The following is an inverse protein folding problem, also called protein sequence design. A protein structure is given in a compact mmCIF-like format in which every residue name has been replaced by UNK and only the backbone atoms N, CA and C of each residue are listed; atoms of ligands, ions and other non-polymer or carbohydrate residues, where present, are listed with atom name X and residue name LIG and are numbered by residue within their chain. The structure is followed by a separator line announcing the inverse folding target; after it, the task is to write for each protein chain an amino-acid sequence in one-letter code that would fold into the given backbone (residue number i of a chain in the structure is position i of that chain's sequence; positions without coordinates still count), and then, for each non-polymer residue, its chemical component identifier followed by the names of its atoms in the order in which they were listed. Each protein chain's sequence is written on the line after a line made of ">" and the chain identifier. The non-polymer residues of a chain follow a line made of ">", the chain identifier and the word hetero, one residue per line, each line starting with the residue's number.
data_IF_465709073032
#
_entry.id   IF_465709073032
#
_cell.length_a   1.000
_cell.length_b   1.000
_cell.length_c   1.000
_cell.angle_alpha   90.00
_cell.angle_beta   90.00
_cell.angle_gamma   90.00
#
_symmetry.space_group_name_H-M   'P 1'
#
loop_
_entity.id
_entity.type
_entity.pdbx_description
1 polymer ?
#
# COMPACT_ATOMS: atom_id res chain seq x y z
N UNK A 1 -0.81 28.65 42.50
CA UNK A 1 -2.05 29.27 42.10
C UNK A 1 -1.15 29.84 40.46
N UNK A 2 -1.40 29.32 39.70
CA UNK A 2 -1.26 30.28 38.32
C UNK A 2 -2.37 30.82 37.75
N UNK A 3 -1.72 32.38 37.74
CA UNK A 3 -2.37 33.68 37.12
C UNK A 3 -2.19 33.40 35.68
N UNK A 4 -2.89 33.24 34.62
CA UNK A 4 -2.92 33.30 33.06
C UNK A 4 -3.81 34.95 33.19
N UNK A 5 -3.06 35.65 32.58
CA UNK A 5 -3.69 37.23 32.58
C UNK A 5 -4.16 37.58 30.78
N UNK A 6 -5.72 37.18 30.32
CA UNK A 6 -5.80 37.29 29.33
C UNK A 6 -6.94 38.89 29.19
N UNK A 7 -6.76 39.68 28.13
CA UNK A 7 -6.74 41.29 27.88
C UNK A 7 -8.26 41.60 28.36
N UNK A 8 -9.68 40.68 28.98
CA UNK A 8 -10.23 41.13 29.41
C UNK A 8 -11.17 39.94 30.37
N UNK A 9 -10.41 39.04 31.16
CA UNK A 9 -10.62 38.17 32.11
C UNK A 9 -9.48 37.44 33.22
N UNK A 10 -9.70 37.44 34.05
CA UNK A 10 -8.64 37.14 35.53
C UNK A 10 -9.29 35.60 35.28
N UNK A 11 -8.18 34.26 34.98
CA UNK A 11 -8.58 33.01 35.41
C UNK A 11 -7.69 32.38 36.48
N UNK A 12 -8.63 32.26 37.81
CA UNK A 12 -7.81 31.91 38.82
C UNK A 12 -8.17 30.51 39.08
N UNK A 13 -7.19 29.54 38.91
CA UNK A 13 -6.79 28.02 38.94
C UNK A 13 -6.51 27.98 40.49
N UNK A 14 -7.06 27.38 41.44
CA UNK A 14 -7.04 26.58 43.11
C UNK A 14 -7.17 25.74 42.81
N UNK A 15 -6.26 24.41 43.07
CA UNK A 15 -6.14 23.19 43.78
C UNK A 15 -6.39 23.27 44.88
N UNK A 16 -7.82 22.16 44.72
CA UNK A 16 -8.05 21.69 45.98
C UNK A 16 -8.42 20.52 46.15
N UNK A 17 -8.07 19.85 47.54
CA UNK A 17 -7.32 18.58 48.55
C UNK A 17 -7.75 17.68 47.46
N UNK A 18 -8.90 17.09 46.98
CA UNK A 18 -9.34 16.28 46.13
C UNK A 18 -9.27 16.56 44.66
N UNK A 19 -8.02 16.34 43.95
CA UNK A 19 -7.95 16.10 42.59
C UNK A 19 -8.92 16.89 41.71
N UNK A 20 -9.92 17.70 41.75
CA UNK A 20 -10.28 18.56 40.80
C UNK A 20 -9.91 19.69 41.25
N UNK A 21 -9.25 19.87 39.38
CA UNK A 21 -9.10 21.37 39.47
C UNK A 21 -10.50 22.11 39.53
N UNK A 22 -10.95 23.10 40.17
CA UNK A 22 -12.08 23.94 39.73
C UNK A 22 -11.70 25.34 38.78
N UNK A 23 -12.06 25.24 38.14
CA UNK A 23 -12.40 26.14 37.08
C UNK A 23 -13.04 27.54 37.80
N UNK A 24 -12.86 28.72 38.31
CA UNK A 24 -13.83 29.83 38.67
C UNK A 24 -13.38 31.03 37.58
N UNK A 25 -14.61 31.10 36.76
CA UNK A 25 -14.22 32.11 36.26
C UNK A 25 -14.85 33.58 36.72
N UNK A 26 -14.37 34.00 37.15
CA UNK A 26 -15.11 35.87 37.40
C UNK A 26 -15.46 36.58 36.14
N UNK A 27 -16.79 36.85 35.58
CA UNK A 27 -17.01 37.94 34.49
C UNK A 27 -16.55 39.31 35.19
N UNK A 28 -16.17 40.18 34.43
CA UNK A 28 -15.81 41.58 34.88
C UNK A 28 -16.98 42.65 34.45
N UNK A 29 -18.07 42.17 33.39
CA UNK A 29 -19.09 42.81 33.32
C UNK A 29 -20.00 42.08 32.27
N UNK A 30 -21.62 42.14 32.13
CA UNK A 30 -22.16 41.18 32.06
C UNK A 30 -22.44 41.39 30.72
N UNK A 31 -21.90 40.22 29.75
CA UNK A 31 -22.41 40.89 28.25
C UNK A 31 -22.12 38.77 27.75
N UNK A 32 -23.50 38.36 27.39
CA UNK A 32 -24.04 37.15 26.93
C UNK A 32 -22.85 36.18 26.02
N UNK A 33 -22.40 37.22 25.49
CA UNK A 33 -21.38 36.82 24.25
C UNK A 33 -20.01 36.17 24.45
N UNK A 34 -19.30 36.31 25.67
CA UNK A 34 -18.45 35.63 25.98
C UNK A 34 -18.64 33.99 26.01
N UNK A 35 -20.16 33.27 26.56
CA UNK A 35 -20.12 32.21 26.54
C UNK A 35 -20.30 31.81 25.51
N UNK A 36 -20.62 31.88 24.20
CA UNK A 36 -20.68 31.21 23.14
C UNK A 36 -19.33 31.33 22.33
N UNK A 37 -18.48 32.48 22.76
CA UNK A 37 -16.99 31.98 22.17
C UNK A 37 -16.20 31.02 22.46
N UNK A 38 -16.59 30.82 24.22
CA UNK A 38 -15.99 29.86 24.72
C UNK A 38 -16.19 28.02 24.77
N UNK A 39 -17.63 28.13 24.44
CA UNK A 39 -18.44 26.98 23.80
C UNK A 39 -17.83 26.69 22.51
N UNK A 40 -17.08 27.57 21.31
CA UNK A 40 -16.82 27.32 20.37
C UNK A 40 -15.18 26.99 20.19
N UNK A 41 -14.31 27.45 21.11
CA UNK A 41 -13.28 26.64 21.31
C UNK A 41 -13.06 25.64 22.43
N UNK A 42 -13.84 25.47 23.64
CA UNK A 42 -13.78 24.15 24.10
C UNK A 42 -14.29 23.31 23.18
N UNK A 43 -14.51 23.31 22.44
CA UNK A 43 -15.10 22.01 21.40
C UNK A 43 -13.43 21.52 21.03
N UNK A 44 -12.72 21.56 21.71
CA UNK A 44 -11.20 21.10 21.75
C UNK A 44 -11.86 19.49 21.59
N UNK A 45 -11.53 18.96 20.76
CA UNK A 45 -10.84 17.49 20.05
C UNK A 45 -10.70 17.17 21.09
N UNK A 46 -11.81 16.40 22.05
CA UNK A 46 -11.67 15.39 22.94
C UNK A 46 -11.72 13.85 22.30
N UNK A 47 -10.63 13.22 21.53
CA UNK A 47 -10.11 12.06 21.06
C UNK A 47 -10.37 11.16 22.05
N UNK A 48 -11.26 10.71 22.29
CA UNK A 48 -11.38 9.56 23.85
C UNK A 48 -9.87 8.65 23.46
N UNK A 49 -9.57 8.91 24.86
CA UNK A 49 -8.05 8.37 25.16
C UNK A 49 -8.39 6.72 25.05
N UNK A 50 -9.56 6.53 24.83
CA UNK A 50 -9.94 4.82 25.08
C UNK A 50 -10.09 4.32 23.50
N UNK A 51 -11.03 4.92 22.69
CA UNK A 51 -10.85 4.94 20.92
C UNK A 51 -9.48 4.76 20.41
N UNK A 52 -8.32 5.80 21.29
CA UNK A 52 -7.12 5.29 20.64
C UNK A 52 -6.79 4.58 20.98
N UNK A 53 -6.81 4.54 21.95
CA UNK A 53 -6.14 3.30 22.23
C UNK A 53 -6.40 1.78 22.30
N UNK A 54 -7.89 1.80 21.95
CA UNK A 54 -8.28 0.64 21.16
C UNK A 54 -8.06 0.43 19.82
N UNK A 55 -8.11 1.46 18.81
CA UNK A 55 -7.57 1.24 17.48
C UNK A 55 -6.01 1.33 17.91
N UNK A 56 -5.00 1.79 18.81
CA UNK A 56 -3.64 0.97 18.36
C UNK A 56 -3.58 -0.16 18.81
N UNK A 57 -4.22 -0.91 19.69
CA UNK A 57 -4.36 -2.16 20.49
C UNK A 57 -4.98 -3.14 19.11
N UNK A 58 -5.86 -2.49 18.32
CA UNK A 58 -6.43 -3.33 17.19
C UNK A 58 -5.28 -3.38 16.15
N UNK A 59 -4.60 -2.62 16.00
CA UNK A 59 -3.72 -2.28 14.68
C UNK A 59 -2.24 -3.23 15.25
N UNK A 60 -1.82 -2.52 16.83
CA UNK A 60 -0.79 -4.14 16.73
C UNK A 60 -1.27 -5.80 17.08
N UNK A 61 -2.70 -5.81 17.42
CA UNK A 61 -3.28 -7.12 16.90
C UNK A 61 -3.29 -7.09 15.60
N UNK A 62 -3.69 -6.43 14.50
CA UNK A 62 -3.99 -6.79 12.84
C UNK A 62 -2.45 -6.51 12.42
N UNK A 63 -1.45 -6.51 13.13
CA UNK A 63 -0.04 -6.51 13.04
C UNK A 63 0.56 -7.57 11.68
N UNK A 64 -0.08 -7.55 10.39
CA UNK A 64 -0.06 -8.66 9.03
C UNK A 64 1.73 -8.92 9.32
N UNK A 65 1.88 -10.78 9.52
CA UNK A 65 3.48 -11.22 9.96
C UNK A 65 4.38 -10.47 8.67
N UNK A 66 5.53 -10.41 9.10
CA UNK A 66 6.59 -9.96 8.26
C UNK A 66 6.78 -10.47 7.23
N UNK A 67 6.32 -11.21 6.91
CA UNK A 67 6.64 -12.50 5.53
C UNK A 67 5.43 -12.28 4.44
N UNK A 68 4.37 -11.72 4.88
CA UNK A 68 3.51 -11.62 4.31
C UNK A 68 3.34 -10.37 3.11
N UNK A 69 3.32 -10.90 1.50
CA UNK A 69 3.47 -9.62 0.85
C UNK A 69 4.98 -9.78 0.45
N UNK A 70 5.89 -10.42 0.51
CA UNK A 70 7.41 -10.22 0.24
C UNK A 70 7.62 -9.71 -1.27
N UNK A 71 7.02 -10.92 -1.75
CA UNK A 71 7.10 -10.83 -3.36
C UNK A 71 6.77 -9.54 -3.67
N UNK A 72 5.25 -9.19 -3.40
CA UNK A 72 4.54 -7.79 -3.79
C UNK A 72 5.09 -6.72 -2.78
N UNK A 73 6.10 -6.55 -2.38
CA UNK A 73 6.74 -5.48 -1.65
C UNK A 73 8.36 -5.52 -2.79
N UNK A 74 9.07 -6.37 -3.31
CA UNK A 74 10.19 -6.29 -4.25
C UNK A 74 9.36 -5.59 -5.11
N UNK A 75 8.35 -6.15 -5.58
CA UNK A 75 8.07 -5.35 -7.36
C UNK A 75 7.87 -4.35 -6.82
N UNK A 76 6.81 -3.95 -5.47
CA UNK A 76 6.66 -2.40 -5.41
C UNK A 76 6.61 -1.94 -4.09
N UNK A 77 7.62 -1.48 -3.91
CA UNK A 77 8.02 -1.07 -1.93
C UNK A 77 6.62 -0.11 -1.82
N UNK A 78 6.57 0.79 -2.55
CA UNK A 78 5.60 2.14 -2.42
C UNK A 78 4.25 1.47 -2.13
N UNK A 79 3.70 0.41 -1.94
CA UNK A 79 2.51 0.22 -1.79
C UNK A 79 1.86 0.47 0.00
N UNK A 80 0.88 1.20 -0.18
CA UNK A 80 -0.43 1.31 -1.33
C UNK A 80 0.04 2.39 -1.60
N UNK A 81 -0.46 3.05 -2.99
CA UNK A 81 -0.12 3.57 -3.67
C UNK A 81 -1.21 4.48 -4.91
N UNK A 82 -1.26 5.99 -5.01
CA UNK A 82 -2.16 6.58 -6.05
C UNK A 82 -1.49 5.63 -7.65
N UNK A 83 0.16 5.45 -7.75
CA UNK A 83 0.64 5.12 -8.69
C UNK A 83 -0.32 3.56 -9.13
N UNK A 84 -0.13 2.92 -8.05
CA UNK A 84 -0.98 1.33 -8.16
C UNK A 84 -2.75 1.86 -9.22
N UNK A 85 -3.21 2.68 -8.75
CA UNK A 85 -4.72 2.79 -9.56
C UNK A 85 -4.34 3.02 -10.78
N UNK A 86 -3.72 4.37 -10.99
CA UNK A 86 -3.15 4.74 -12.26
C UNK A 86 -2.67 3.44 -13.47
N UNK A 87 -2.14 2.88 -13.19
CA UNK A 87 -1.78 1.43 -13.78
C UNK A 87 -2.34 0.73 -14.16
N UNK A 88 -3.24 0.66 -13.18
CA UNK A 88 -4.20 -0.55 -13.61
C UNK A 88 -5.87 0.03 -14.66
N UNK A 89 -5.70 1.70 -13.93
CA UNK A 89 -6.79 2.57 -15.47
C UNK A 89 -6.87 2.10 -16.75
N UNK A 90 -5.25 2.14 -17.20
CA UNK A 90 -5.15 1.91 -18.17
C UNK A 90 -4.99 0.85 -19.25
N UNK A 91 -5.49 -0.38 -18.10
CA UNK A 91 -5.57 -1.38 -19.03
C UNK A 91 -7.07 -2.26 -18.77
N UNK A 92 -6.98 -3.02 -19.89
CA UNK A 92 -8.50 -3.72 -19.90
C UNK A 92 -8.20 -4.69 -18.64
N UNK A 93 -9.56 -5.05 -18.97
CA UNK A 93 -9.77 -6.29 -17.27
C UNK A 93 -9.16 -7.45 -17.46
N UNK A 94 -8.34 -7.89 -18.85
CA UNK A 94 -8.14 -9.00 -19.27
C UNK A 94 -6.67 -9.20 -18.65
N UNK A 95 -5.76 -7.60 -19.22
CA UNK A 95 -4.47 -7.16 -19.05
C UNK A 95 -4.15 -6.59 -17.79
N UNK A 96 -5.05 -6.02 -16.98
CA UNK A 96 -5.17 -5.94 -15.70
C UNK A 96 -4.94 -7.32 -14.28
N UNK A 97 -5.68 -8.30 -15.52
CA UNK A 97 -6.00 -9.35 -14.17
C UNK A 97 -4.16 -10.64 -14.15
N UNK A 98 -4.02 -10.02 -15.63
CA UNK A 98 -2.49 -11.21 -16.22
C UNK A 98 -1.75 -9.93 -15.07
N UNK A 99 -1.75 -8.96 -15.13
CA UNK A 99 -0.91 -8.05 -14.70
C UNK A 99 -0.95 -8.43 -12.62
N UNK A 100 -1.85 -8.63 -12.12
CA UNK A 100 -2.36 -8.98 -11.26
C UNK A 100 -1.50 -10.38 -10.80
N UNK A 101 -1.59 -10.63 -11.49
CA UNK A 101 -1.01 -12.28 -10.70
C UNK A 101 0.33 -11.89 -11.11
N UNK A 102 0.60 -11.45 -12.21
CA UNK A 102 2.60 -11.73 -12.06
C UNK A 102 2.44 -10.73 -11.07
N UNK A 103 2.47 -9.29 -10.55
CA UNK A 103 2.24 -8.98 -9.41
C UNK A 103 2.27 -9.07 -7.96
N UNK A 104 1.61 -10.51 -8.02
CA UNK A 104 1.07 -11.21 -6.37
C UNK A 104 1.79 -11.99 -6.86
N UNK A 105 2.62 -13.15 -7.78
CA UNK A 105 3.08 -14.12 -7.58
C UNK A 105 2.33 -15.10 -7.61
N UNK A 106 0.63 -15.24 -7.25
CA UNK A 106 -0.61 -16.07 -7.57
C UNK A 106 -0.90 -16.19 -8.30
N UNK A 107 0.31 -16.53 -9.43
CA UNK A 107 -0.19 -16.55 -10.92
C UNK A 107 -0.46 -18.28 -11.26
N UNK A 108 -0.85 -18.92 -12.26
CA UNK A 108 -0.75 -20.31 -12.30
C UNK A 108 0.67 -20.87 -13.21
N UNK A 109 1.33 -20.36 -12.36
CA UNK A 109 2.34 -21.05 -12.05
C UNK A 109 3.11 -22.39 -11.32
N UNK A 110 3.57 -23.14 -11.53
CA UNK A 110 3.75 -23.94 -10.95
C UNK A 110 4.71 -24.14 -9.43
N UNK A 111 5.58 -22.93 -9.12
CA UNK A 111 5.68 -22.30 -8.01
C UNK A 111 4.54 -22.43 -6.72
N UNK A 112 3.59 -21.23 -7.75
CA UNK A 112 2.39 -21.05 -6.76
C UNK A 112 1.52 -22.13 -6.58
N UNK A 113 1.39 -22.72 -7.44
CA UNK A 113 -0.02 -24.20 -7.71
C UNK A 113 1.18 -24.91 -6.58
N UNK A 114 2.32 -25.28 -6.28
CA UNK A 114 2.89 -25.95 -5.34
C UNK A 114 2.62 -25.81 -4.06
N UNK A 115 2.62 -24.35 -3.50
CA UNK A 115 2.73 -23.23 -2.48
C UNK A 115 1.10 -24.51 -2.05
N UNK A 116 0.18 -24.10 -2.92
CA UNK A 116 -1.40 -24.42 -2.26
C UNK A 116 -1.43 -25.79 -2.71
N UNK A 117 -0.68 -26.97 -2.55
CA UNK A 117 -0.82 -28.38 -2.95
C UNK A 117 -1.36 -28.50 -4.11
N UNK A 118 -1.94 -27.37 -5.05
CA UNK A 118 -2.78 -27.79 -6.22
C UNK A 118 -1.49 -28.47 -7.92
N UNK A 119 -0.39 -28.74 -7.40
CA UNK A 119 0.57 -29.81 -8.32
C UNK A 119 1.73 -30.47 -7.65
N UNK A 120 1.95 -31.29 -7.98
CA UNK A 120 2.72 -32.27 -7.19
C UNK A 120 4.60 -31.69 -7.02
N UNK A 121 4.96 -31.14 -8.39
CA UNK A 121 6.62 -30.43 -8.47
C UNK A 121 6.35 -29.09 -8.45
N UNK A 122 7.22 -27.89 -8.08
CA UNK A 122 6.98 -26.19 -8.60
C UNK A 122 7.97 -26.55 -9.63
N UNK A 123 8.60 -27.67 -10.52
CA UNK A 123 9.80 -27.68 -11.30
C UNK A 123 8.69 -27.36 -13.02
N UNK A 124 9.36 -26.48 -13.55
CA UNK A 124 8.92 -25.41 -15.23
C UNK A 124 9.02 -26.62 -15.73
N UNK A 125 8.13 -26.58 -16.79
CA UNK A 125 8.11 -28.30 -17.39
C UNK A 125 9.78 -27.73 -18.73
N UNK A 126 10.07 -26.97 -18.41
CA UNK A 126 11.47 -26.13 -19.50
C UNK A 126 12.81 -27.39 -18.43
N UNK A 127 12.14 -27.73 -17.55
CA UNK A 127 13.49 -28.69 -16.40
C UNK A 127 14.51 -28.13 -16.09
N UNK A 128 15.13 -26.83 -15.92
CA UNK A 128 16.06 -25.82 -15.58
C UNK A 128 15.77 -25.40 -14.44
N UNK A 129 14.54 -24.94 -13.74
CA UNK A 129 14.44 -24.14 -12.50
C UNK A 129 12.95 -24.71 -12.12
N UNK A 130 12.57 -24.06 -10.97
CA UNK A 130 11.35 -23.61 -10.40
C UNK A 130 10.59 -22.97 -11.56
N UNK A 131 9.56 -23.54 -11.88
CA UNK A 131 8.51 -21.99 -11.99
C UNK A 131 8.26 -20.71 -11.55
N UNK A 132 8.90 -19.75 -11.22
CA UNK A 132 8.20 -18.29 -10.28
C UNK A 132 8.27 -17.45 -11.84
N UNK A 133 7.38 -16.54 -11.37
CA UNK A 133 7.46 -15.21 -12.25
C UNK A 133 8.82 -14.79 -13.19
N UNK A 134 9.53 -14.48 -12.06
CA UNK A 134 11.12 -14.10 -12.37
C UNK A 134 11.61 -15.31 -14.05
N UNK A 135 11.47 -16.66 -13.62
CA UNK A 135 11.82 -18.07 -14.41
C UNK A 135 10.95 -17.70 -16.11
N UNK A 136 9.73 -17.46 -15.27
CA UNK A 136 8.99 -17.10 -16.75
C UNK A 136 8.94 -16.09 -17.55
N UNK A 137 8.86 -14.76 -17.06
CA UNK A 137 9.47 -13.56 -17.42
C UNK A 137 10.94 -13.37 -18.44
N UNK A 138 11.63 -13.85 -17.38
CA UNK A 138 13.15 -13.74 -18.07
C UNK A 138 14.38 -14.58 -18.33
N UNK A 139 13.71 -15.98 -17.92
CA UNK A 139 14.70 -16.93 -17.98
C UNK A 139 14.63 -18.27 -18.59
N UNK A 140 12.86 -18.77 -19.10
CA UNK A 140 12.60 -19.94 -19.77
C UNK A 140 12.69 -19.86 -20.60
N UNK A 141 13.58 -21.09 -21.33
CA UNK A 141 13.65 -21.03 -22.57
C UNK A 141 12.42 -21.44 -23.94
N UNK A 142 11.67 -21.69 -22.95
CA UNK A 142 10.16 -22.05 -23.95
C UNK A 142 9.41 -20.91 -24.33
N UNK A 143 9.20 -20.05 -23.45
CA UNK A 143 9.12 -18.58 -23.53
C UNK A 143 10.19 -17.31 -24.88
N UNK A 144 11.07 -17.76 -25.11
CA UNK A 144 12.18 -17.36 -25.37
C UNK A 144 11.59 -16.55 -26.77
N UNK A 145 10.79 -16.66 -27.84
CA UNK A 145 10.47 -16.10 -29.03
C UNK A 145 9.41 -14.94 -28.71
N UNK A 146 8.65 -14.39 -27.42
CA UNK A 146 8.04 -13.82 -26.86
C UNK A 146 9.00 -12.92 -26.28
N UNK A 147 9.66 -13.40 -25.34
CA UNK A 147 10.99 -12.05 -24.69
C UNK A 147 11.15 -10.79 -25.29
N UNK A 148 11.08 -11.19 -27.45
CA UNK A 148 12.03 -9.92 -27.89
C UNK A 148 11.47 -8.50 -27.42
N UNK A 149 10.43 -8.30 -27.46
CA UNK A 149 9.93 -6.95 -27.23
C UNK A 149 10.27 -6.48 -26.31
N UNK A 150 10.10 -7.38 -24.83
CA UNK A 150 10.73 -6.75 -23.51
C UNK A 150 11.98 -6.62 -23.31
N UNK A 151 12.71 -7.53 -24.13
CA UNK A 151 13.89 -6.91 -24.50
C UNK A 151 14.54 -5.72 -25.42
N UNK A 152 13.89 -5.12 -26.13
CA UNK A 152 13.75 -4.17 -26.69
C UNK A 152 13.01 -2.76 -25.97
N UNK A 153 12.42 -3.15 -24.93
CA UNK A 153 12.31 -1.83 -24.45
C UNK A 153 13.24 -1.26 -23.25
N UNK A 154 14.30 -1.85 -23.23
CA UNK A 154 15.20 -1.59 -22.16
C UNK A 154 16.68 -2.23 -22.53
N UNK A 155 18.03 -1.47 -22.28
CA UNK A 155 19.14 -1.77 -22.22
C UNK A 155 19.72 -2.64 -21.05
N UNK A 156 19.26 -2.14 -19.80
CA UNK A 156 19.84 -1.43 -19.08
C UNK A 156 19.25 -1.95 -17.83
N UNK A 157 17.30 -2.42 -18.20
CA UNK A 157 16.92 -2.32 -16.75
C UNK A 157 16.35 -4.14 -17.25
N UNK A 158 17.32 -5.29 -17.89
CA UNK A 158 17.27 -6.28 -18.18
C UNK A 158 17.01 -7.62 -16.99
N UNK A 159 15.92 -7.89 -16.97
CA UNK A 159 15.40 -8.79 -15.80
C UNK A 159 14.76 -8.41 -14.80
N UNK A 160 14.67 -7.11 -14.59
CA UNK A 160 14.09 -5.73 -13.45
C UNK A 160 12.30 -6.63 -13.20
N UNK A 161 12.22 -7.14 -12.74
CA UNK A 161 10.65 -7.64 -12.11
C UNK A 161 10.09 -5.97 -12.37
N UNK A 162 10.49 -4.92 -11.37
CA UNK A 162 9.51 -3.83 -11.26
C UNK A 162 9.31 -3.07 -12.07
N UNK A 163 10.54 -3.00 -12.56
CA UNK A 163 10.66 -1.98 -14.25
C UNK A 163 9.51 -2.69 -15.05
N UNK A 164 9.44 -3.88 -15.18
CA UNK A 164 8.40 -4.61 -16.24
C UNK A 164 7.06 -4.86 -15.62
N UNK A 165 6.82 -4.92 -14.72
CA UNK A 165 5.68 -4.82 -13.82
C UNK A 165 4.99 -3.49 -13.25
N UNK A 166 5.47 -2.45 -13.89
CA UNK A 166 5.51 -1.25 -12.92
C UNK A 166 4.94 -0.69 -11.83
N UNK A 167 6.19 -1.34 -11.29
CA UNK A 167 6.43 -1.23 -9.37
C UNK A 167 7.24 -0.06 -9.01
N UNK A 168 6.84 0.55 -8.06
CA UNK A 168 7.75 1.59 -7.41
C UNK A 168 8.46 1.18 -6.62
N UNK A 169 9.83 1.71 -6.36
CA UNK A 169 10.26 1.60 -5.50
C UNK A 169 10.31 2.67 -4.21
N UNK A 170 10.51 2.52 -3.32
CA UNK A 170 10.75 3.90 -1.67
C UNK A 170 11.65 4.68 -2.48
N UNK A 171 12.71 4.44 -2.96
CA UNK A 171 13.67 5.52 -3.80
C UNK A 171 13.43 6.14 -4.56
N UNK A 172 12.27 6.01 -4.72
CA UNK A 172 11.98 6.77 -7.02
C UNK A 172 11.48 7.70 -6.19
N UNK A 173 11.29 8.80 -7.07
CA UNK A 173 11.06 10.70 -6.27
C UNK A 173 9.17 10.67 -6.49
N UNK A 174 8.84 11.59 -6.14
CA UNK A 174 7.08 11.56 -6.17
C UNK A 174 6.86 11.53 -7.31
N UNK A 175 7.54 12.29 -8.31
CA UNK A 175 6.98 12.57 -10.29
C UNK A 175 7.47 11.33 -10.65
N UNK A 176 7.63 9.97 -9.75
CA UNK A 176 7.86 8.87 -10.87
C UNK A 176 6.83 8.26 -11.37
N UNK A 177 6.81 7.55 -13.02
CA UNK A 177 5.66 7.06 -13.33
C UNK A 177 5.96 5.46 -13.87
N UNK A 178 5.28 4.60 -14.19
CA UNK A 178 5.44 3.39 -14.64
C UNK A 178 5.85 3.08 -15.85
N UNK A 179 7.50 2.92 -16.60
CA UNK A 179 7.10 2.64 -18.23
C UNK A 179 5.93 1.62 -19.10
N UNK A 180 4.74 2.33 -19.10
CA UNK A 180 3.50 1.26 -19.66
C UNK A 180 4.17 0.70 -20.84
N UNK A 181 5.12 0.83 -21.61
CA UNK A 181 5.42 0.14 -22.72
C UNK A 181 5.91 -0.95 -22.51
N UNK A 182 7.10 -1.04 -21.30
CA UNK A 182 7.56 -2.16 -20.93
C UNK A 182 6.26 -3.12 -20.09
N UNK A 183 5.15 -2.62 -19.64
CA UNK A 183 4.58 -3.31 -18.83
C UNK A 183 3.34 -3.56 -19.56
N UNK A 184 3.08 -3.20 -20.61
CA UNK A 184 2.28 -3.59 -21.82
C UNK A 184 3.03 -4.62 -22.55
N UNK A 185 4.09 -5.06 -23.15
CA UNK A 185 4.88 -5.49 -23.87
C UNK A 185 4.67 -7.14 -22.69
N UNK A 186 5.42 -6.70 -21.04
CA UNK A 186 5.14 -8.03 -20.49
C UNK A 186 4.17 -8.45 -20.38
N UNK A 187 2.74 -7.78 -20.62
CA UNK A 187 1.30 -8.52 -20.31
C UNK A 187 1.00 -9.50 -22.07
N UNK A 188 1.57 -8.34 -23.06
CA UNK A 188 1.48 -9.20 -24.71
C UNK A 188 1.87 -10.12 -24.29
N UNK A 189 3.24 -10.40 -23.88
CA UNK A 189 4.02 -11.97 -23.92
C UNK A 189 3.30 -12.47 -23.05
N UNK A 190 2.69 -12.55 -21.70
CA UNK A 190 1.88 -13.40 -20.98
C UNK A 190 0.67 -13.67 -21.73
N UNK A 191 0.10 -13.23 -22.17
CA UNK A 191 -0.90 -13.65 -22.84
C UNK A 191 -0.75 -14.57 -24.06
N UNK A 192 0.25 -13.95 -24.92
CA UNK A 192 0.54 -14.95 -25.98
C UNK A 192 1.25 -16.44 -26.02
N UNK A 193 1.63 -16.57 -24.34
CA UNK A 193 1.94 -18.07 -24.14
C UNK A 193 0.46 -18.88 -23.36
N UNK A 194 -0.53 -18.24 -23.23
CA UNK A 194 -1.65 -18.46 -23.15
C UNK A 194 -1.78 -19.34 -21.49
N UNK A 195 -0.56 -19.09 -21.10
CA UNK A 195 -0.22 -20.01 -19.62
C UNK A 195 -0.89 -19.13 -18.66
N UNK A 196 -1.01 -18.16 -18.52
CA UNK A 196 -1.85 -17.14 -17.20
C UNK A 196 -2.92 -17.03 -17.68
N UNK A 197 -3.85 -17.20 -18.70
CA UNK A 197 -5.22 -16.81 -19.24
C UNK A 197 -6.41 -17.67 -18.12
N UNK A 198 -7.07 -16.95 -17.60
CA UNK A 198 -8.40 -17.22 -16.69
C UNK A 198 -9.46 -17.53 -17.63
N UNK A 199 -9.37 -18.90 -18.49
CA UNK A 199 -10.82 -19.12 -18.84
C UNK A 199 -11.97 -19.47 -17.90
N UNK A 200 -12.64 -18.57 -17.46
CA UNK A 200 -14.47 -18.83 -17.40
C UNK A 200 -14.39 -19.61 -17.80
N UNK A 201 -14.84 -21.35 -17.55
CA UNK A 201 -15.68 -22.36 -18.01
C UNK A 201 -17.29 -22.01 -17.74
#
# INVERSE_FOLDING_TARGET
>A
MILAQFPTCLAVVRASGDLALQLQILPVSGTQACESYFRILYRTRARSTTLGIARAKQRADNKIPSNVGDFTKRVDGALPGKHTRQLYDQLTWKEANVLAQLRTGMARLNDYLYRIKATTSQQCACGHARETVDHFLFLCTRWTAFRTEMIQCTNTQRGNISFYLGGKQRSDNENWAPNMEAVRATIRNALATGRLENTRH
#
